data_IF_084631084926
#
_entry.id   IF_084631084926
#
_cell.length_a   1.000
_cell.length_b   1.000
_cell.length_c   1.000
_cell.angle_alpha   90.00
_cell.angle_beta   90.00
_cell.angle_gamma   90.00
#
_symmetry.space_group_name_H-M   'P 1'
#
loop_
_entity.id
_entity.type
_entity.pdbx_description
1 polymer ?
#
# COMPACT_ATOMS: atom_id res chain seq x y z
N UNK A 1 11.46 7.47 -25.80
CA UNK A 1 12.21 8.69 -25.30
C UNK A 1 12.65 8.31 -24.03
N UNK A 2 14.04 8.68 -23.83
CA UNK A 2 14.46 8.16 -22.78
C UNK A 2 14.38 9.33 -21.20
N UNK A 3 13.51 9.13 -20.72
CA UNK A 3 13.56 10.07 -19.55
C UNK A 3 14.76 9.36 -18.47
N UNK A 4 15.54 11.26 -18.02
CA UNK A 4 16.24 11.42 -17.64
C UNK A 4 16.27 10.42 -16.19
N UNK A 5 17.90 9.61 -16.47
CA UNK A 5 18.09 8.59 -15.26
C UNK A 5 18.84 9.43 -14.35
N UNK A 6 18.47 8.87 -12.68
CA UNK A 6 18.30 9.06 -11.43
C UNK A 6 17.83 10.12 -11.02
N UNK A 7 16.75 10.49 -10.61
CA UNK A 7 16.30 11.06 -9.25
C UNK A 7 15.25 10.12 -8.68
N UNK A 8 15.38 9.56 -7.63
CA UNK A 8 14.95 8.65 -6.96
C UNK A 8 13.15 9.45 -7.16
N UNK A 9 12.16 8.18 -6.97
CA UNK A 9 10.82 8.78 -7.02
C UNK A 9 10.33 9.52 -5.96
N UNK A 10 11.20 9.29 -4.85
CA UNK A 10 10.56 10.76 -3.00
C UNK A 10 11.67 11.56 -3.61
N UNK A 11 12.35 12.19 -4.83
CA UNK A 11 13.35 13.47 -5.01
C UNK A 11 12.17 14.52 -5.24
N UNK A 12 11.23 13.57 -6.46
CA UNK A 12 10.03 14.37 -6.76
C UNK A 12 9.33 15.52 -6.18
N UNK A 13 8.80 17.06 -5.74
CA UNK A 13 8.08 17.71 -5.06
C UNK A 13 6.68 17.01 -5.39
N UNK A 14 6.11 16.56 -6.24
CA UNK A 14 4.79 16.09 -6.34
C UNK A 14 4.34 14.73 -5.11
N UNK A 15 5.97 13.95 -5.52
CA UNK A 15 5.56 12.63 -4.66
C UNK A 15 5.95 12.95 -3.13
N UNK A 16 6.73 13.78 -2.62
CA UNK A 16 6.84 14.39 -1.46
C UNK A 16 5.65 14.96 -0.59
N UNK A 17 5.21 15.67 -1.57
CA UNK A 17 3.37 16.34 -1.02
C UNK A 17 2.37 15.25 -1.08
N UNK A 18 2.40 14.60 -2.23
CA UNK A 18 1.54 13.90 -2.01
C UNK A 18 1.70 12.36 -0.59
N UNK A 19 3.32 12.06 -0.38
CA UNK A 19 3.56 11.56 0.81
C UNK A 19 2.99 12.13 2.17
N UNK A 20 3.51 13.36 1.86
CA UNK A 20 2.77 13.85 3.34
C UNK A 20 1.62 14.00 3.37
N UNK A 21 0.73 14.57 2.18
CA UNK A 21 -1.31 14.40 2.82
C UNK A 21 -1.41 12.94 3.49
N UNK A 22 -0.85 12.26 2.75
CA UNK A 22 -1.48 10.34 2.88
C UNK A 22 -0.68 10.33 4.66
N UNK A 23 0.42 10.68 4.41
CA UNK A 23 0.70 10.81 6.07
C UNK A 23 0.11 11.59 7.10
N UNK A 24 -0.16 13.16 6.79
CA UNK A 24 -0.78 13.57 7.84
C UNK A 24 -1.94 12.72 7.81
N UNK A 25 -3.03 12.62 7.06
CA UNK A 25 -4.27 11.86 6.67
C UNK A 25 -4.24 11.21 8.10
N UNK A 26 -3.29 9.98 7.61
CA UNK A 26 -3.30 8.96 8.56
C UNK A 26 -2.74 8.86 9.84
N UNK A 27 -2.01 9.71 10.14
CA UNK A 27 -1.48 9.95 11.66
C UNK A 27 -2.66 10.75 12.42
N UNK A 28 -3.36 11.94 11.58
CA UNK A 28 -4.81 12.35 12.02
C UNK A 28 -5.73 11.43 12.63
N UNK A 29 -6.07 10.74 11.21
CA UNK A 29 -7.00 9.35 11.31
C UNK A 29 -6.56 8.82 12.64
N UNK A 30 -5.42 8.11 12.73
CA UNK A 30 -4.52 7.36 14.01
C UNK A 30 -5.40 8.56 15.37
N UNK A 31 -4.86 9.59 15.58
CA UNK A 31 -5.03 9.89 16.34
C UNK A 31 -6.29 10.64 16.42
N UNK A 32 -7.52 11.15 16.06
CA UNK A 32 -9.24 10.67 16.02
C UNK A 32 -9.48 9.13 16.42
N UNK A 33 -9.02 7.93 16.13
CA UNK A 33 -8.82 6.40 16.50
C UNK A 33 -8.80 6.59 17.91
N UNK A 34 -7.88 6.92 18.60
CA UNK A 34 -7.24 7.28 19.99
C UNK A 34 -8.02 7.92 20.78
N UNK A 35 -8.52 9.55 20.53
CA UNK A 35 -9.51 10.26 21.31
C UNK A 35 -10.57 9.50 21.15
N UNK A 36 -11.12 8.77 20.21
CA UNK A 36 -12.85 8.54 20.50
C UNK A 36 -12.61 6.78 21.16
N UNK A 37 -11.67 6.39 21.04
CA UNK A 37 -11.39 5.39 22.15
C UNK A 37 -11.47 5.66 23.55
N UNK A 38 -10.79 6.56 23.82
CA UNK A 38 -10.47 7.10 25.46
C UNK A 38 -12.55 8.23 25.54
N UNK A 39 -12.30 8.75 24.85
CA UNK A 39 -14.04 8.87 25.15
C UNK A 39 -15.21 8.32 25.23
N UNK A 40 -15.20 7.16 24.23
CA UNK A 40 -16.23 5.83 24.39
C UNK A 40 -15.89 5.12 25.99
N UNK A 41 -14.38 5.30 26.20
CA UNK A 41 -14.04 4.50 27.56
C UNK A 41 -15.03 5.36 28.89
N UNK A 42 -14.56 6.65 28.50
CA UNK A 42 -15.04 7.61 29.57
C UNK A 42 -16.73 7.53 29.82
N UNK A 43 -17.09 7.31 28.30
CA UNK A 43 -18.84 7.46 28.22
C UNK A 43 -19.27 6.06 29.14
N UNK A 44 -18.76 4.85 28.71
CA UNK A 44 -18.59 3.77 29.45
C UNK A 44 -19.07 3.88 31.13
N UNK A 45 -17.81 4.38 31.44
CA UNK A 45 -17.77 4.42 33.38
C UNK A 45 -18.64 5.23 33.57
N UNK A 46 -19.18 6.57 32.78
CA UNK A 46 -20.54 7.49 33.49
C UNK A 46 -22.06 6.33 33.31
N UNK A 47 -21.77 5.43 32.40
CA UNK A 47 -23.23 4.52 32.15
C UNK A 47 -23.74 3.41 33.19
N UNK A 48 -24.80 2.89 32.77
CA UNK A 48 -25.52 2.27 33.58
C UNK A 48 -24.64 0.93 32.62
N UNK A 49 -24.10 -0.28 33.73
CA UNK A 49 -23.89 -1.49 33.57
C UNK A 49 -24.21 -2.39 32.17
N UNK A 50 -26.08 -2.09 32.38
CA UNK A 50 -26.32 -2.55 31.18
C UNK A 50 -26.17 -2.04 30.26
N UNK A 51 -25.36 -0.98 30.16
CA UNK A 51 -25.31 -0.22 28.46
C UNK A 51 -23.96 -0.76 27.95
N UNK A 52 -23.57 -1.75 28.69
CA UNK A 52 -21.86 -2.20 27.84
C UNK A 52 -22.52 -3.08 27.12
N UNK A 53 -23.48 -3.98 27.21
CA UNK A 53 -23.97 -5.19 26.12
C UNK A 53 -23.92 -4.53 25.16
N UNK A 54 -24.82 -3.32 25.12
CA UNK A 54 -24.61 -2.35 23.60
C UNK A 54 -23.46 -1.20 22.69
N UNK A 55 -22.81 -0.99 23.91
CA UNK A 55 -21.42 -0.31 23.49
C UNK A 55 -20.16 -1.68 23.16
N UNK A 56 -20.77 -2.54 23.71
CA UNK A 56 -19.40 -3.99 23.41
C UNK A 56 -19.28 -4.11 22.19
N UNK A 57 -20.40 -4.23 21.01
CA UNK A 57 -19.84 -4.41 19.32
C UNK A 57 -19.17 -3.01 19.07
N UNK A 58 -19.83 -1.75 19.55
CA UNK A 58 -18.97 -1.07 19.05
C UNK A 58 -17.43 -0.67 19.60
N UNK A 59 -17.20 -1.45 20.88
CA UNK A 59 -16.13 -1.08 21.09
C UNK A 59 -14.84 -2.31 19.74
N UNK A 60 -15.44 -3.78 19.49
CA UNK A 60 -15.10 -4.32 18.77
C UNK A 60 -14.41 -3.65 17.20
N UNK A 61 -15.59 -3.06 16.91
CA UNK A 61 -15.39 -2.17 15.93
C UNK A 61 -13.93 -0.82 15.55
N UNK A 62 -14.54 -0.18 17.04
CA UNK A 62 -13.61 0.99 17.95
C UNK A 62 -11.94 0.30 17.50
N UNK A 63 -11.54 -0.46 18.22
CA UNK A 63 -10.19 -1.63 18.33
C UNK A 63 -10.10 -2.40 16.93
N UNK A 64 -10.53 -2.89 16.04
CA UNK A 64 -10.52 -3.13 14.55
C UNK A 64 -10.37 -1.25 13.72
N UNK A 65 -10.81 -0.47 14.12
CA UNK A 65 -10.11 0.60 13.10
C UNK A 65 -9.31 0.92 13.60
N UNK A 66 -8.65 1.29 15.56
CA UNK A 66 -7.41 1.68 15.48
C UNK A 66 -6.29 0.55 15.67
N UNK A 67 -6.33 -0.73 15.32
CA UNK A 67 -5.37 -2.13 14.39
C UNK A 67 -5.46 -1.12 13.09
N UNK A 68 -6.49 -1.54 12.11
CA UNK A 68 -6.04 -1.09 11.18
C UNK A 68 -5.24 0.39 10.79
N UNK A 69 -5.94 1.73 11.65
CA UNK A 69 -4.94 3.07 11.49
C UNK A 69 -3.57 2.51 12.04
N UNK A 70 -3.11 2.33 12.60
CA UNK A 70 -1.99 1.94 13.02
C UNK A 70 -1.33 0.95 12.17
N UNK A 71 -1.79 -0.04 11.73
CA UNK A 71 -1.05 -0.65 10.58
C UNK A 71 -0.48 0.34 9.38
N UNK A 72 -1.17 0.97 8.91
CA UNK A 72 -1.21 2.12 8.06
C UNK A 72 -0.07 3.08 8.29
N UNK A 73 -0.15 3.35 9.54
CA UNK A 73 0.81 4.25 9.88
C UNK A 73 2.12 3.76 9.57
N UNK A 74 2.22 2.12 10.20
CA UNK A 74 3.79 2.08 10.33
C UNK A 74 3.78 1.25 8.35
N UNK A 75 3.14 1.11 7.70
CA UNK A 75 3.36 1.30 6.16
C UNK A 75 4.12 2.06 5.87
N UNK A 76 3.82 3.41 6.32
CA UNK A 76 4.27 4.76 5.59
C UNK A 76 5.95 4.65 5.58
N UNK A 77 6.17 4.29 6.54
CA UNK A 77 7.84 3.88 6.48
C UNK A 77 8.04 2.92 5.47
N UNK A 78 7.49 2.31 5.47
CA UNK A 78 8.14 1.45 4.04
C UNK A 78 7.81 2.06 2.46
N UNK A 79 6.62 2.83 2.75
CA UNK A 79 6.22 4.02 1.10
C UNK A 79 7.32 4.35 1.10
N UNK A 80 8.00 4.96 2.24
CA UNK A 80 8.95 6.66 1.88
C UNK A 80 10.63 5.39 1.79
N UNK A 81 10.60 4.27 2.35
CA UNK A 81 12.31 3.25 1.71
C UNK A 81 12.03 3.23 0.65
N UNK A 82 10.74 2.31 -0.25
CA UNK A 82 10.63 1.97 -1.23
C UNK A 82 10.81 2.87 -2.24
N UNK A 83 10.40 4.37 -2.01
CA UNK A 83 10.17 5.86 -3.16
C UNK A 83 11.97 6.12 -3.14
N UNK A 84 12.22 6.09 -1.96
CA UNK A 84 14.39 6.58 -1.78
C UNK A 84 14.80 5.78 -2.71
N UNK A 85 14.49 4.73 -2.93
CA UNK A 85 15.61 3.21 -3.53
C UNK A 85 14.86 3.33 -5.12
N UNK A 86 13.77 3.27 -5.27
CA UNK A 86 13.44 3.16 -7.00
C UNK A 86 13.01 4.64 -7.75
N UNK A 87 12.76 4.64 -9.10
CA UNK A 87 12.53 6.41 -9.70
C UNK A 87 11.21 5.57 -10.26
N UNK A 88 10.30 6.46 -10.54
CA UNK A 88 9.42 6.29 -11.08
C UNK A 88 9.15 5.91 -12.49
N UNK A 89 8.02 4.71 -12.94
CA UNK A 89 8.13 4.18 -14.24
C UNK A 89 6.37 4.30 -14.55
N UNK A 90 6.33 4.90 -15.26
CA UNK A 90 4.93 4.85 -15.99
C UNK A 90 4.98 3.23 -17.23
N UNK A 91 3.29 3.17 -16.96
CA UNK A 91 3.24 2.03 -17.68
C UNK A 91 1.53 1.95 -18.06
N UNK A 92 1.28 2.54 -19.13
CA UNK A 92 0.13 2.15 -19.92
C UNK A 92 -0.53 1.22 -19.68
N UNK A 93 -1.96 0.74 -19.73
CA UNK A 93 -2.59 -0.23 -19.00
C UNK A 93 -2.50 -1.34 -17.76
N UNK A 94 -1.57 -0.89 -17.24
CA UNK A 94 -0.84 -1.85 -16.34
C UNK A 94 -2.06 -2.64 -14.83
N UNK A 95 -3.21 -1.88 -15.10
CA UNK A 95 -4.56 -2.43 -14.47
C UNK A 95 -5.45 -3.01 -14.92
N UNK A 96 -5.48 -4.27 -14.10
CA UNK A 96 -6.74 -5.21 -15.03
C UNK A 96 -7.40 -5.57 -13.32
N UNK A 97 -9.01 -5.49 -13.67
CA UNK A 97 -9.62 -6.14 -12.45
C UNK A 97 -9.58 -7.22 -12.82
N UNK A 98 -9.84 -8.31 -11.65
CA UNK A 98 -10.35 -9.30 -11.68
C UNK A 98 -12.02 -9.47 -11.04
N UNK A 99 -12.31 -10.42 -12.13
CA UNK A 99 -13.90 -10.63 -11.44
C UNK A 99 -14.22 -10.49 -10.04
N UNK A 100 -13.28 -11.07 -9.22
CA UNK A 100 -13.88 -11.08 -8.24
C UNK A 100 -13.42 -10.06 -7.17
N UNK A 101 -13.30 -8.87 -8.12
CA UNK A 101 -12.85 -7.62 -7.46
C UNK A 101 -11.81 -7.26 -6.48
N UNK A 102 -11.01 -7.94 -6.99
CA UNK A 102 -9.17 -7.57 -6.55
C UNK A 102 -8.37 -6.85 -8.00
N UNK A 103 -8.20 -5.85 -7.98
CA UNK A 103 -7.48 -5.32 -8.84
C UNK A 103 -5.65 -5.63 -9.03
N UNK A 104 -5.83 -6.29 -10.23
CA UNK A 104 -4.36 -6.73 -10.46
C UNK A 104 -3.57 -5.74 -11.41
N UNK A 105 -2.12 -5.59 -10.94
CA UNK A 105 -1.01 -4.72 -11.88
C UNK A 105 -0.39 -5.57 -12.48
N UNK A 106 -0.06 -5.50 -13.78
CA UNK A 106 0.65 -6.18 -14.46
C UNK A 106 2.15 -5.34 -14.97
N UNK A 107 3.30 -5.96 -14.57
CA UNK A 107 4.38 -5.12 -14.76
C UNK A 107 5.40 -6.18 -15.42
N UNK A 108 5.89 -5.94 -16.24
CA UNK A 108 7.23 -6.66 -16.78
C UNK A 108 8.25 -6.72 -15.91
N UNK A 109 8.30 -7.74 -15.94
CA UNK A 109 10.14 -8.14 -15.38
C UNK A 109 11.39 -7.39 -15.76
N UNK A 110 12.16 -6.71 -15.11
CA UNK A 110 12.83 -5.71 -16.01
C UNK A 110 14.33 -6.67 -16.40
N UNK A 111 14.51 -8.08 -15.75
CA UNK A 111 15.78 -8.49 -16.36
C UNK A 111 14.95 -9.48 -17.30
N UNK A 112 13.64 -9.74 -17.49
CA UNK A 112 13.35 -10.57 -18.78
C UNK A 112 11.87 -10.33 -18.93
N UNK A 113 12.08 -9.01 -19.49
CA UNK A 113 10.72 -8.01 -20.31
C UNK A 113 9.50 -8.98 -20.78
N UNK A 114 9.68 -9.94 -21.80
CA UNK A 114 8.87 -11.04 -22.40
C UNK A 114 7.90 -11.31 -20.68
N UNK A 115 8.38 -11.49 -19.95
CA UNK A 115 7.94 -12.36 -18.61
C UNK A 115 7.00 -11.22 -17.58
N UNK A 116 5.76 -11.42 -17.44
CA UNK A 116 5.06 -10.14 -16.95
C UNK A 116 4.65 -10.77 -15.37
N UNK A 117 4.75 -9.97 -14.26
CA UNK A 117 4.88 -10.49 -12.98
C UNK A 117 3.36 -9.64 -12.67
N UNK A 118 2.40 -10.27 -12.04
CA UNK A 118 1.14 -9.67 -11.40
C UNK A 118 1.34 -9.48 -10.05
N UNK A 119 0.92 -8.19 -9.67
CA UNK A 119 0.64 -8.08 -7.97
C UNK A 119 -0.81 -7.43 -8.04
N UNK A 120 -1.43 -8.18 -6.83
CA UNK A 120 -2.49 -7.84 -6.24
C UNK A 120 -2.49 -7.35 -5.32
N UNK A 121 -3.62 -6.52 -5.63
CA UNK A 121 -4.36 -5.66 -4.63
C UNK A 121 -5.55 -5.50 -4.06
N UNK A 122 -6.01 -5.50 -2.93
CA UNK A 122 -7.25 -5.71 -2.23
C UNK A 122 -7.43 -6.58 -1.74
N UNK A 123 -8.26 -7.10 -0.98
CA UNK A 123 -8.34 -8.24 -0.15
C UNK A 123 -10.32 -8.45 -0.35
N UNK A 124 -10.75 -9.45 -0.47
CA UNK A 124 -12.63 -10.16 -0.63
C UNK A 124 -12.93 -9.10 0.36
N UNK A 125 -12.66 -8.63 1.57
CA UNK A 125 -13.87 -7.77 2.36
C UNK A 125 -13.14 -6.28 2.29
N UNK A 126 -12.52 -6.30 0.95
CA UNK A 126 -11.67 -4.50 0.97
C UNK A 126 -12.45 -3.79 -0.07
N UNK A 127 -13.16 -4.21 -0.98
CA UNK A 127 -12.64 -3.98 -2.58
C UNK A 127 -13.75 -3.39 -3.06
N UNK A 128 -15.12 -2.69 -2.55
CA UNK A 128 -15.91 -2.11 -3.39
C UNK A 128 -16.03 -0.82 -3.72
N UNK A 129 -15.38 -0.08 -2.50
CA UNK A 129 -15.57 1.43 -2.56
C UNK A 129 -14.08 1.88 -2.24
N UNK A 130 -13.14 1.61 -2.70
CA UNK A 130 -11.90 1.95 -2.96
C UNK A 130 -11.60 2.63 -4.33
N UNK A 131 -10.98 3.43 -3.98
CA UNK A 131 -10.85 4.30 -5.60
C UNK A 131 -10.59 3.74 -6.71
N UNK A 132 -9.27 2.91 -6.47
CA UNK A 132 -8.64 1.26 -7.22
C UNK A 132 -9.53 0.66 -7.68
N UNK A 133 -11.02 0.37 -7.39
CA UNK A 133 -11.75 -0.80 -7.87
C UNK A 133 -12.54 -0.02 -8.32
N UNK A 134 -13.31 1.02 -7.90
CA UNK A 134 -14.44 2.46 -8.90
C UNK A 134 -13.78 2.30 -9.58
N UNK A 135 -12.61 3.13 -9.85
CA UNK A 135 -11.84 3.60 -11.26
C UNK A 135 -11.56 2.25 -12.17
N UNK A 136 -10.93 1.12 -11.38
CA UNK A 136 -10.56 0.32 -12.49
C UNK A 136 -12.28 -0.69 -12.98
N UNK A 137 -13.27 -0.50 -12.26
CA UNK A 137 -14.35 -0.58 -12.90
C UNK A 137 -15.32 -0.05 -13.92
N UNK A 138 -14.92 1.51 -13.73
CA UNK A 138 -15.01 2.30 -14.92
C UNK A 138 -14.29 2.21 -16.43
N UNK A 139 -12.87 1.68 -16.13
CA UNK A 139 -12.01 1.67 -17.06
C UNK A 139 -10.99 3.05 -17.28
N UNK A 140 -11.21 3.82 -15.83
CA UNK A 140 -10.64 4.50 -16.08
C UNK A 140 -8.98 5.13 -15.24
N UNK A 141 -8.48 3.68 -15.20
CA UNK A 141 -6.98 3.45 -14.66
C UNK A 141 -6.39 3.78 -15.76
N UNK A 142 -6.05 4.81 -16.13
CA UNK A 142 -5.26 5.17 -17.42
C UNK A 142 -4.10 4.48 -16.68
N UNK A 143 -2.78 5.78 -17.44
CA UNK A 143 -1.25 5.44 -16.94
C UNK A 143 -0.98 5.37 -15.27
N UNK A 144 -0.39 4.10 -15.27
CA UNK A 144 -0.38 3.56 -13.71
C UNK A 144 1.63 3.91 -13.58
N UNK A 145 1.86 4.67 -12.67
CA UNK A 145 3.08 4.90 -12.02
C UNK A 145 3.72 3.79 -11.00
N UNK A 146 4.63 3.15 -11.47
CA UNK A 146 5.50 1.96 -10.52
C UNK A 146 6.51 2.43 -10.08
N UNK A 147 6.98 2.43 -8.72
CA UNK A 147 8.01 2.66 -7.96
C UNK A 147 8.73 1.59 -7.29
N UNK A 148 9.48 0.32 -7.55
CA UNK A 148 9.70 -0.89 -7.30
C UNK A 148 10.45 -1.37 -7.49
N UNK A 149 10.24 -3.08 -7.45
CA UNK A 149 10.61 -4.38 -8.16
C UNK A 149 9.42 -5.37 -8.01
N UNK A 150 9.06 -5.40 -9.20
CA UNK A 150 7.76 -6.49 -9.25
C UNK A 150 7.55 -7.64 -8.80
N UNK A 151 8.63 -8.41 -8.91
CA UNK A 151 9.16 -9.39 -7.95
C UNK A 151 8.95 -9.47 -6.75
N UNK A 152 9.51 -8.48 -6.05
CA UNK A 152 9.03 -8.31 -4.30
C UNK A 152 8.15 -7.40 -3.69
N UNK A 153 8.43 -6.07 -4.10
CA UNK A 153 7.34 -4.78 -3.70
C UNK A 153 7.64 -3.74 -4.56
N UNK A 154 6.69 -2.80 -4.31
CA UNK A 154 6.08 -1.69 -5.02
C UNK A 154 5.41 -0.86 -4.39
N UNK A 155 5.54 0.77 -5.17
CA UNK A 155 4.76 1.61 -4.84
C UNK A 155 3.75 1.84 -6.25
N UNK A 156 2.58 2.21 -6.14
CA UNK A 156 1.58 2.37 -7.23
C UNK A 156 0.93 3.72 -7.13
N UNK A 157 0.68 4.55 -7.82
CA UNK A 157 0.14 5.47 -8.65
C UNK A 157 -0.37 6.01 -9.01
N UNK A 158 -1.60 6.69 -9.45
CA UNK A 158 -2.55 6.97 -10.76
C UNK A 158 -2.22 8.08 -11.12
N UNK A 159 -2.22 8.47 -12.69
CA UNK A 159 -1.96 9.56 -12.63
C UNK A 159 -0.94 10.88 -12.08
N UNK A 160 0.07 10.34 -11.98
CA UNK A 160 1.61 10.96 -11.37
C UNK A 160 1.20 9.97 -10.21
N UNK A 161 2.37 10.92 -9.30
CA UNK A 161 2.32 10.59 -8.08
C UNK A 161 1.22 10.47 -7.17
N UNK A 162 -0.16 10.67 -7.09
CA UNK A 162 -1.20 10.75 -6.53
C UNK A 162 -1.61 9.35 -5.87
N UNK A 163 -2.34 9.41 -4.54
CA UNK A 163 -3.07 7.93 -4.37
C UNK A 163 -1.91 7.10 -3.91
N UNK A 164 -0.58 6.90 -3.26
CA UNK A 164 0.32 5.98 -3.30
C UNK A 164 -0.29 5.02 -2.64
N UNK A 165 0.11 4.19 -3.24
CA UNK A 165 -0.08 2.29 -2.42
C UNK A 165 1.17 1.75 -2.64
N UNK A 166 1.31 0.47 -1.58
CA UNK A 166 1.97 -0.25 -1.24
C UNK A 166 1.43 -1.93 -1.95
N UNK A 167 2.13 -2.12 -2.89
CA UNK A 167 2.00 -3.49 -3.08
C UNK A 167 3.53 -4.38 -3.12
N UNK A 168 3.11 -5.60 -3.01
CA UNK A 168 4.00 -6.77 -2.41
C UNK A 168 3.41 -8.18 -2.95
N UNK A 169 4.88 -8.90 -3.61
CA UNK A 169 4.30 -10.43 -3.56
C UNK A 169 4.21 -10.84 -1.77
N UNK A 170 3.60 -11.91 -1.20
CA UNK A 170 3.39 -12.27 -0.19
C UNK A 170 4.60 -12.88 0.49
N UNK A 171 5.34 -13.32 -0.68
CA UNK A 171 6.68 -13.82 -0.17
C UNK A 171 8.18 -13.27 0.01
N UNK A 172 7.58 -11.59 -0.22
CA UNK A 172 8.51 -10.38 0.26
C UNK A 172 8.23 -10.14 1.50
N UNK A 173 7.29 -10.24 2.40
CA UNK A 173 6.06 -9.60 3.13
C UNK A 173 6.33 -10.55 4.21
N UNK A 174 5.57 -11.76 4.00
CA UNK A 174 4.88 -12.65 4.95
C UNK A 174 6.16 -13.44 5.87
N UNK A 175 6.31 -13.55 6.76
CA UNK A 175 7.18 -14.26 7.65
C UNK A 175 6.82 -15.59 7.53
N UNK A 176 5.88 -16.28 7.28
CA UNK A 176 5.35 -17.40 7.06
C UNK A 176 5.80 -17.95 5.68
N UNK A 177 6.13 -17.54 4.59
CA UNK A 177 6.25 -17.67 3.18
C UNK A 177 8.56 -17.54 3.23
N UNK A 178 8.98 -18.56 2.84
CA UNK A 178 9.80 -18.67 2.17
C UNK A 178 10.71 -17.50 1.41
N UNK A 179 11.36 -17.07 1.75
CA UNK A 179 11.82 -15.44 0.73
C UNK A 179 12.79 -15.73 -0.39
N UNK A 180 12.11 -15.47 -1.64
CA UNK A 180 12.68 -15.69 -3.15
C UNK A 180 13.71 -15.77 -3.72
N UNK A 181 14.49 -17.24 -3.73
CA UNK A 181 16.29 -17.29 -3.27
C UNK A 181 16.16 -17.64 -5.41
N UNK A 182 15.56 -17.72 -6.25
CA UNK A 182 15.60 -18.27 -7.59
C UNK A 182 16.07 -16.75 -8.60
N UNK A 183 16.49 -16.45 -9.31
CA UNK A 183 16.70 -15.49 -10.62
C UNK A 183 16.11 -14.18 -10.26
N UNK A 184 17.01 -13.92 -9.39
CA UNK A 184 17.00 -12.35 -9.03
C UNK A 184 18.54 -12.26 -9.02
N UNK A 185 19.53 -11.28 -9.81
CA UNK A 185 20.68 -10.85 -9.46
C UNK A 185 21.08 -10.53 -8.07
N UNK A 186 22.49 -10.21 -7.62
CA UNK A 186 22.63 -9.91 -6.04
C UNK A 186 22.65 -8.26 -6.01
N UNK A 187 22.52 -7.67 -6.94
CA UNK A 187 22.15 -6.46 -7.16
C UNK A 187 20.80 -6.00 -6.86
N UNK A 188 20.10 -6.66 -7.53
CA UNK A 188 18.02 -6.60 -6.96
C UNK A 188 17.94 -7.34 -5.74
N UNK A 189 18.39 -7.77 -5.46
CA UNK A 189 18.62 -8.38 -3.80
C UNK A 189 18.59 -7.38 -2.87
N UNK A 190 19.45 -6.40 -2.98
CA UNK A 190 20.35 -5.50 -1.99
C UNK A 190 19.16 -4.07 -2.28
N UNK A 191 19.18 -3.53 -3.48
CA UNK A 191 17.77 -2.55 -3.49
C UNK A 191 16.66 -3.12 -2.93
N UNK A 192 16.17 -4.31 -3.16
CA UNK A 192 15.02 -4.93 -2.57
C UNK A 192 15.02 -4.71 -0.88
N UNK A 193 16.03 -5.51 -0.14
CA UNK A 193 16.41 -5.39 0.94
C UNK A 193 17.04 -4.34 1.60
N UNK A 194 17.01 -2.90 1.11
CA UNK A 194 17.54 -1.48 1.11
C UNK A 194 16.12 -0.84 1.19
N UNK A 195 15.02 -1.04 0.22
CA UNK A 195 13.74 -0.86 0.04
C UNK A 195 12.60 -1.63 1.38
N UNK A 196 13.20 -2.73 2.18
CA UNK A 196 12.50 -3.29 3.36
C UNK A 196 12.10 -4.80 2.59
N UNK A 197 12.48 -5.26 1.85
CA UNK A 197 12.18 -6.32 1.63
C UNK A 197 12.51 -8.15 1.89
N UNK A 198 11.95 -8.77 2.32
CA UNK A 198 12.49 -10.32 2.64
C UNK A 198 12.95 -10.97 1.49
N UNK A 199 14.86 -10.87 1.52
CA UNK A 199 15.46 -11.91 0.42
C UNK A 199 16.06 -12.67 0.81
N UNK A 200 16.32 -13.47 0.10
CA UNK A 200 17.16 -14.90 0.57
C UNK A 200 18.15 -15.42 -0.17
#
# INVERSE_FOLDING_TARGET
MVIPLAKTAYEDPATRWAWRRTAIFRVCSSLLSLASFVAWLYAVVMTPVWTLWILFPALIVLIGIALRTLVNVLGLASLRRILKVYPWQAYPDAATIAKNGTTRFTIPDPDRPEKQISLKWGDWLGSGVTFWVREGKKGNVGEIWFAGDPRFLGVIAVSGPRRLISVAQPEAVNDQMSARKRGVSPEARERAKAAGARVG
#
